data_IF_290069162678
#
_entry.id   IF_290069162678
#
_cell.length_a   1.000
_cell.length_b   1.000
_cell.length_c   1.000
_cell.angle_alpha   90.00
_cell.angle_beta   90.00
_cell.angle_gamma   90.00
#
_symmetry.space_group_name_H-M   'P 1'
#
loop_
_entity.id
_entity.type
_entity.pdbx_description
1 polymer ?
#
# COMPACT_ATOMS: atom_id res chain seq x y z
N UNK A 1 -7.67 -4.63 -12.78
CA UNK A 1 -8.45 -3.55 -12.20
C UNK A 1 -9.80 -3.84 -13.04
N UNK A 2 -11.15 -3.56 -11.79
CA UNK A 2 -12.41 -4.29 -12.78
C UNK A 2 -13.22 -4.34 -13.92
N UNK A 3 -13.43 -5.33 -14.51
CA UNK A 3 -14.52 -5.56 -15.89
C UNK A 3 -14.74 -4.15 -16.61
N UNK A 4 -14.97 -3.61 -17.56
CA UNK A 4 -15.89 -2.64 -18.28
C UNK A 4 -16.82 -2.79 -17.66
N UNK A 5 -17.84 -3.89 -17.78
CA UNK A 5 -19.64 -4.01 -16.82
C UNK A 5 -19.78 -3.18 -15.35
N UNK A 6 -18.36 -3.69 -14.58
CA UNK A 6 -18.55 -2.89 -13.56
C UNK A 6 -18.45 -1.52 -13.40
N UNK A 7 -16.76 -1.00 -14.49
CA UNK A 7 -16.96 0.76 -15.20
C UNK A 7 -18.49 1.04 -15.15
N UNK A 8 -19.31 0.81 -16.13
CA UNK A 8 -20.72 1.03 -16.86
C UNK A 8 -21.34 0.99 -15.69
N UNK A 9 -21.41 0.55 -14.45
CA UNK A 9 -22.44 0.75 -13.28
C UNK A 9 -22.49 1.84 -12.69
N UNK A 10 -21.39 2.68 -12.77
CA UNK A 10 -21.07 4.04 -12.11
C UNK A 10 -21.20 4.93 -13.36
N UNK A 11 -21.38 6.13 -12.57
CA UNK A 11 -21.47 7.90 -13.36
C UNK A 11 -19.91 7.70 -14.23
N UNK A 12 -19.65 7.90 -14.96
CA UNK A 12 -18.07 8.83 -15.78
C UNK A 12 -16.82 8.90 -14.38
N UNK A 13 -16.03 9.12 -14.82
CA UNK A 13 -15.00 10.00 -14.47
C UNK A 13 -14.96 11.19 -14.93
N UNK A 14 -15.10 12.57 -14.29
CA UNK A 14 -15.37 13.75 -15.02
C UNK A 14 -13.59 14.42 -16.09
N UNK A 15 -13.88 14.99 -16.73
CA UNK A 15 -13.06 15.63 -17.59
C UNK A 15 -12.47 16.76 -17.11
N UNK A 16 -12.73 17.11 -15.97
CA UNK A 16 -13.02 18.81 -15.80
C UNK A 16 -12.38 18.89 -14.42
N UNK A 17 -11.39 17.69 -13.62
CA UNK A 17 -10.84 17.93 -12.73
C UNK A 17 -9.30 17.81 -12.88
N UNK A 18 -8.02 17.86 -11.70
CA UNK A 18 -7.10 17.52 -12.00
C UNK A 18 -6.42 16.16 -11.97
N UNK A 19 -6.04 15.71 -13.09
CA UNK A 19 -5.81 14.28 -13.41
C UNK A 19 -3.85 14.32 -13.39
N UNK A 20 -3.52 13.45 -12.21
CA UNK A 20 -1.80 13.11 -12.35
C UNK A 20 -1.71 12.55 -13.95
N UNK A 21 -0.04 12.34 -14.29
CA UNK A 21 0.33 12.11 -15.01
C UNK A 21 0.74 10.17 -15.00
N UNK A 22 -0.16 9.23 -15.47
CA UNK A 22 0.44 8.46 -14.08
C UNK A 22 0.21 7.17 -15.46
N UNK A 23 1.74 7.00 -15.76
CA UNK A 23 2.53 5.81 -16.60
C UNK A 23 1.62 4.51 -17.03
N UNK A 24 0.86 4.08 -18.29
CA UNK A 24 0.07 2.81 -18.26
C UNK A 24 1.23 2.03 -19.03
N UNK A 25 0.93 0.67 -18.27
CA UNK A 25 2.16 -0.25 -18.65
C UNK A 25 1.38 -1.51 -18.58
N UNK A 26 1.47 -2.20 -19.50
CA UNK A 26 1.06 -3.63 -20.42
C UNK A 26 2.01 -4.37 -19.61
N UNK A 27 1.42 -5.44 -18.57
CA UNK A 27 1.90 -6.48 -18.13
C UNK A 27 2.36 -7.86 -19.32
N UNK A 28 1.16 -7.55 -20.17
CA UNK A 28 1.96 -8.39 -21.55
C UNK A 28 3.00 -8.43 -22.17
N UNK A 29 3.21 -7.18 -22.45
CA UNK A 29 4.27 -6.57 -23.15
C UNK A 29 5.49 -6.91 -22.42
N UNK A 30 5.52 -6.55 -20.68
CA UNK A 30 6.48 -7.42 -19.70
C UNK A 30 6.70 -8.82 -19.45
N UNK A 31 5.58 -9.01 -19.88
CA UNK A 31 6.03 -10.75 -19.81
C UNK A 31 6.46 -11.25 -20.73
N UNK A 32 6.46 -10.35 -21.96
CA UNK A 32 6.93 -10.82 -23.30
C UNK A 32 8.69 -9.79 -23.96
N UNK A 33 9.01 -9.66 -22.36
CA UNK A 33 10.44 -9.06 -22.17
C UNK A 33 10.58 -7.73 -23.23
N UNK A 34 9.33 -7.21 -23.32
CA UNK A 34 9.66 -5.93 -24.25
C UNK A 34 10.87 -5.13 -23.06
N UNK A 35 11.55 -4.36 -23.34
CA UNK A 35 12.98 -3.66 -23.05
C UNK A 35 12.59 -2.06 -22.92
N UNK A 36 11.59 -1.67 -23.72
CA UNK A 36 10.81 -0.54 -23.64
C UNK A 36 9.64 -0.10 -22.59
N UNK A 37 9.19 -1.54 -22.51
CA UNK A 37 7.98 -1.44 -21.74
C UNK A 37 8.51 -1.54 -19.94
N UNK A 38 9.94 -2.72 -19.64
CA UNK A 38 10.22 -2.32 -18.48
C UNK A 38 11.30 -1.23 -18.45
N UNK A 39 11.57 -0.68 -19.10
CA UNK A 39 12.11 0.87 -18.88
C UNK A 39 10.72 2.05 -18.70
N UNK A 40 9.94 1.86 -19.07
CA UNK A 40 9.18 3.01 -18.65
C UNK A 40 8.26 2.45 -17.46
N UNK A 41 8.18 1.11 -17.05
CA UNK A 41 7.61 0.78 -16.01
C UNK A 41 8.85 1.21 -14.78
N UNK A 42 10.29 1.50 -14.71
CA UNK A 42 11.04 1.29 -13.92
C UNK A 42 10.99 3.10 -13.88
N UNK A 43 11.08 3.78 -14.60
CA UNK A 43 10.91 4.91 -15.12
C UNK A 43 9.69 5.78 -14.05
N UNK A 44 8.51 4.95 -14.47
CA UNK A 44 7.11 5.22 -13.55
C UNK A 44 7.96 4.81 -11.67
N UNK A 45 8.58 3.92 -11.74
CA UNK A 45 9.02 3.48 -10.02
C UNK A 45 9.85 4.51 -9.35
N UNK A 46 10.50 5.31 -10.34
CA UNK A 46 11.63 6.08 -9.41
C UNK A 46 11.20 7.48 -9.85
N UNK A 47 9.92 7.94 -10.37
CA UNK A 47 9.93 9.21 -10.62
C UNK A 47 8.60 9.43 -10.14
N UNK A 48 7.24 8.91 -10.13
CA UNK A 48 5.95 9.21 -9.45
C UNK A 48 6.16 8.53 -8.67
N UNK A 49 6.46 6.80 -8.33
CA UNK A 49 6.34 5.88 -7.62
C UNK A 49 5.38 5.06 -7.60
N UNK A 50 4.20 5.29 -9.05
CA UNK A 50 2.78 5.13 -9.01
C UNK A 50 3.17 4.97 -10.71
N UNK A 51 2.11 3.69 -11.60
CA UNK A 51 1.74 3.47 -12.84
C UNK A 51 0.61 2.78 -12.84
N UNK A 52 -0.60 2.69 -13.82
CA UNK A 52 -1.52 1.80 -13.75
C UNK A 52 -0.75 0.61 -14.66
N UNK A 53 -0.80 -0.62 -14.38
CA UNK A 53 -0.81 -1.92 -14.77
C UNK A 53 -2.39 -2.74 -15.71
N UNK A 54 -2.29 -3.03 -17.30
CA UNK A 54 -2.81 -3.22 -17.89
C UNK A 54 -2.67 -4.28 -17.97
N UNK A 55 -3.30 -5.29 -17.71
CA UNK A 55 -3.96 -6.89 -17.14
C UNK A 55 -4.32 -7.61 -18.72
N UNK A 56 -4.85 -6.61 -19.72
CA UNK A 56 -5.32 -7.16 -20.84
C UNK A 56 -3.91 -7.94 -21.37
N UNK A 57 -4.47 -8.94 -22.46
CA UNK A 57 -3.82 -9.43 -23.24
C UNK A 57 -2.57 -10.37 -22.46
N UNK A 58 -2.69 -10.64 -21.02
CA UNK A 58 -2.17 -11.91 -20.63
C UNK A 58 -3.05 -12.97 -19.72
N UNK A 59 -2.79 -13.96 -19.44
CA UNK A 59 -3.42 -15.12 -18.88
C UNK A 59 -3.86 -14.73 -17.55
N UNK A 60 -2.55 -14.38 -16.86
CA UNK A 60 -3.11 -14.39 -15.75
C UNK A 60 -3.73 -13.35 -14.97
N UNK A 61 -3.24 -12.17 -15.52
CA UNK A 61 -4.27 -10.72 -15.67
C UNK A 61 -5.06 -10.68 -15.91
N UNK A 62 -5.85 -11.88 -16.48
CA UNK A 62 -7.42 -11.73 -17.52
C UNK A 62 -8.03 -12.83 -16.24
N UNK A 63 -7.49 -13.45 -15.30
CA UNK A 63 -8.01 -14.51 -14.93
C UNK A 63 -7.91 -13.73 -13.69
N UNK A 64 -7.14 -12.92 -13.32
CA UNK A 64 -6.80 -12.18 -11.43
C UNK A 64 -8.41 -10.96 -11.78
N UNK A 65 -8.77 -10.60 -13.02
CA UNK A 65 -9.45 -9.39 -13.74
C UNK A 65 -10.58 -10.03 -12.78
N UNK A 66 -10.78 -11.37 -13.30
CA UNK A 66 -11.89 -12.02 -12.81
C UNK A 66 -12.19 -12.28 -11.51
N UNK A 67 -10.87 -12.42 -10.95
CA UNK A 67 -10.77 -12.59 -9.45
C UNK A 67 -11.51 -10.93 -8.54
N UNK A 68 -10.65 -10.17 -9.25
CA UNK A 68 -11.36 -8.54 -8.99
C UNK A 68 -12.43 -8.32 -8.83
N UNK A 69 -13.34 -8.71 -9.65
CA UNK A 69 -14.63 -8.62 -10.00
C UNK A 69 -15.61 -9.41 -8.60
N UNK A 70 -14.87 -10.46 -8.12
CA UNK A 70 -15.16 -11.29 -7.36
C UNK A 70 -15.65 -10.70 -5.82
N UNK A 71 -14.03 -10.34 -5.70
CA UNK A 71 -13.08 -9.99 -4.50
C UNK A 71 -14.28 -8.36 -4.24
N UNK A 72 -14.19 -7.47 -5.34
CA UNK A 72 -15.15 -6.29 -5.03
C UNK A 72 -16.63 -6.49 -4.86
N UNK A 73 -17.42 -7.63 -5.10
CA UNK A 73 -18.19 -7.85 -4.52
C UNK A 73 -18.08 -8.52 -3.25
N UNK A 74 -17.48 -9.58 -2.74
CA UNK A 74 -16.87 -9.78 -1.70
C UNK A 74 -17.11 -9.18 -0.36
N UNK A 75 -16.33 -7.85 -1.02
CA UNK A 75 -15.86 -6.36 -0.04
C UNK A 75 -17.22 -6.15 0.19
N UNK A 76 -18.01 -6.05 -0.78
CA UNK A 76 -19.41 -5.18 -0.54
C UNK A 76 -20.10 -5.85 0.82
N UNK A 77 -20.09 -7.47 0.64
CA UNK A 77 -20.96 -8.31 1.35
C UNK A 77 -20.35 -8.31 2.71
N UNK A 78 -19.19 -8.35 3.17
CA UNK A 78 -18.27 -7.82 4.49
C UNK A 78 -18.96 -6.62 5.12
N UNK A 79 -18.88 -5.69 4.29
CA UNK A 79 -19.10 -4.51 4.81
C UNK A 79 -20.52 -4.30 5.11
N UNK A 80 -21.49 -5.06 4.53
CA UNK A 80 -22.98 -5.14 4.81
C UNK A 80 -23.49 -6.31 6.04
N UNK A 81 -22.40 -6.36 6.42
CA UNK A 81 -22.59 -7.49 7.56
C UNK A 81 -22.91 -6.47 9.05
N UNK A 82 -23.61 -7.18 9.83
CA UNK A 82 -24.24 -6.31 11.05
C UNK A 82 -22.62 -5.63 12.05
N UNK A 83 -23.14 -4.44 12.28
CA UNK A 83 -21.73 -3.99 13.26
C UNK A 83 -21.37 -4.38 14.06
N UNK A 84 -22.09 -5.51 15.09
CA UNK A 84 -21.17 -6.25 15.71
C UNK A 84 -20.57 -7.63 15.33
N UNK A 85 -21.19 -7.70 14.38
CA UNK A 85 -20.29 -9.16 13.98
C UNK A 85 -18.71 -8.29 13.04
N UNK A 86 -19.02 -7.39 12.61
CA UNK A 86 -17.87 -6.70 11.72
C UNK A 86 -17.04 -6.29 13.33
N UNK A 87 -17.57 -5.71 14.62
CA UNK A 87 -16.74 -5.44 15.38
C UNK A 87 -16.16 -6.49 16.38
N UNK A 88 -16.15 -7.90 16.20
CA UNK A 88 -15.50 -8.58 16.60
C UNK A 88 -14.28 -8.37 16.00
N UNK A 89 -13.75 -8.20 14.79
CA UNK A 89 -12.56 -8.16 14.36
C UNK A 89 -12.00 -7.17 15.10
N UNK A 90 -12.59 -6.44 15.61
CA UNK A 90 -12.01 -4.78 15.98
C UNK A 90 -10.44 -4.90 16.49
N UNK A 91 -9.82 -3.76 15.05
CA UNK A 91 -8.29 -3.50 15.60
C UNK A 91 -8.39 -3.03 17.25
N UNK A 92 -8.06 -4.04 18.15
CA UNK A 92 -8.01 -3.63 19.82
C UNK A 92 -6.40 -2.95 19.27
N UNK A 93 -6.07 -2.26 19.50
CA UNK A 93 -4.62 -1.24 20.22
C UNK A 93 -4.20 -2.36 21.33
N UNK A 94 -2.93 -3.05 21.03
CA UNK A 94 -2.87 -3.63 22.18
C UNK A 94 -2.91 -3.06 23.30
N UNK A 95 -3.92 -3.60 24.52
CA UNK A 95 -4.65 -2.80 25.33
C UNK A 95 -3.57 -2.18 26.62
N UNK A 96 -2.11 -2.97 26.43
CA UNK A 96 -1.37 -2.14 27.05
C UNK A 96 -0.80 -1.12 26.44
N UNK A 97 -1.02 -0.19 25.75
CA UNK A 97 -0.64 0.75 24.99
C UNK A 97 -1.13 2.19 25.70
N UNK A 98 -1.95 1.84 26.21
CA UNK A 98 -2.84 2.77 27.04
C UNK A 98 -2.49 3.59 28.52
N UNK A 99 -1.06 2.74 28.83
CA UNK A 99 -0.25 3.35 30.39
C UNK A 99 0.92 3.76 29.47
N UNK A 100 1.60 5.50 29.73
CA UNK A 100 2.28 6.37 29.56
C UNK A 100 2.81 6.87 28.23
N UNK A 101 2.33 7.75 27.73
CA UNK A 101 2.98 8.80 27.25
C UNK A 101 3.40 10.02 27.95
N UNK A 102 5.27 9.89 28.12
CA UNK A 102 5.33 11.16 28.86
C UNK A 102 5.40 12.59 27.78
N UNK A 103 5.27 13.91 28.47
CA UNK A 103 4.71 14.98 27.51
C UNK A 103 6.26 15.25 27.43
N UNK A 104 5.91 15.28 25.89
CA UNK A 104 7.36 15.44 25.03
C UNK A 104 7.84 17.09 24.87
N UNK A 105 8.10 17.73 25.82
CA UNK A 105 8.43 19.61 26.24
C UNK A 105 10.07 19.12 26.23
N UNK A 106 11.10 18.21 26.20
CA UNK A 106 12.21 18.27 26.48
C UNK A 106 13.11 17.83 25.37
N UNK A 107 13.96 18.63 24.37
CA UNK A 107 14.88 17.97 23.02
C UNK A 107 15.95 16.81 23.68
N UNK A 108 16.31 16.51 25.43
CA UNK A 108 17.51 15.71 25.68
C UNK A 108 16.55 14.24 25.67
N UNK A 109 15.54 14.01 25.02
CA UNK A 109 14.87 12.33 25.34
C UNK A 109 15.32 11.49 24.29
N UNK A 110 15.16 12.58 23.27
CA UNK A 110 15.15 11.93 21.63
C UNK A 110 16.18 10.84 21.19
N UNK A 111 17.16 10.97 21.88
CA UNK A 111 18.60 9.88 21.71
C UNK A 111 18.08 8.48 23.33
N UNK A 112 17.58 8.79 23.90
CA UNK A 112 17.63 7.70 24.88
C UNK A 112 15.96 6.96 24.93
N UNK A 113 14.81 7.39 24.04
CA UNK A 113 13.90 6.53 23.88
C UNK A 113 13.74 5.62 22.51
N UNK A 114 15.32 5.90 21.97
CA UNK A 114 15.01 4.89 20.33
C UNK A 114 15.74 3.21 21.28
N UNK A 115 16.64 3.40 22.52
CA UNK A 115 16.87 2.01 23.15
C UNK A 115 16.47 1.35 23.95
N UNK A 116 15.75 2.66 24.84
CA UNK A 116 14.73 2.31 25.79
C UNK A 116 13.46 1.44 25.51
N UNK A 117 12.75 2.26 24.59
CA UNK A 117 11.32 1.96 24.04
C UNK A 117 11.35 0.12 23.99
N UNK A 118 12.90 0.33 22.55
CA UNK A 118 12.62 -0.88 21.75
C UNK A 118 12.92 -1.66 22.99
N UNK A 119 13.60 -2.16 23.79
CA UNK A 119 14.01 -3.05 24.66
C UNK A 119 12.55 -3.57 25.48
N UNK A 120 11.99 -2.65 25.83
CA UNK A 120 10.61 -2.55 25.92
C UNK A 120 9.34 -3.22 25.47
N UNK A 121 9.32 -3.89 23.88
CA UNK A 121 8.84 -4.30 23.22
C UNK A 121 9.56 -5.10 22.61
N UNK A 122 10.61 -5.55 23.05
CA UNK A 122 11.45 -7.18 22.36
C UNK A 122 10.61 -8.32 22.67
N UNK A 123 9.53 -8.45 21.74
CA UNK A 123 8.36 -9.39 22.19
C UNK A 123 7.22 -9.43 21.65
N UNK A 124 6.50 -8.09 21.32
CA UNK A 124 5.71 -7.48 20.55
C UNK A 124 5.82 -7.42 19.12
N UNK A 125 5.28 -8.82 18.51
CA UNK A 125 5.07 -8.97 17.15
C UNK A 125 3.71 -8.27 17.01
N UNK A 126 3.67 -7.54 16.15
CA UNK A 126 2.53 -6.55 15.38
C UNK A 126 1.76 -8.35 14.51
N UNK A 127 1.23 -8.76 15.94
CA UNK A 127 0.44 -9.72 14.99
C UNK A 127 -0.59 -9.25 13.90
N UNK A 128 -0.16 -9.55 12.55
CA UNK A 128 -1.43 -9.21 11.66
C UNK A 128 -2.64 -10.40 11.59
N UNK A 129 -3.64 -10.38 12.35
CA UNK A 129 -4.44 -10.75 12.86
C UNK A 129 -5.72 -10.36 11.45
N UNK A 130 -6.48 -11.02 11.30
CA UNK A 130 -7.77 -10.31 10.63
C UNK A 130 -8.26 -9.20 11.35
N UNK A 131 -8.63 -8.64 10.81
CA UNK A 131 -8.92 -6.92 11.74
C UNK A 131 -9.75 -6.00 11.00
N UNK A 132 -10.42 -5.30 11.41
CA UNK A 132 -11.93 -4.51 11.39
C UNK A 132 -11.77 -2.69 11.95
N UNK A 133 -11.45 -1.92 10.69
CA UNK A 133 -11.46 -0.88 11.67
C UNK A 133 -12.85 -0.09 11.27
N UNK A 134 -13.62 0.78 11.94
CA UNK A 134 -15.04 1.23 11.46
C UNK A 134 -13.90 2.87 11.20
N UNK A 135 -15.30 3.41 10.47
CA UNK A 135 -15.31 4.92 9.99
C UNK A 135 -14.86 5.49 11.21
N UNK A 136 -14.17 6.90 11.24
CA UNK A 136 -13.44 7.83 12.22
C UNK A 136 -13.22 7.47 13.55
N UNK A 137 -12.49 6.13 13.29
CA UNK A 137 -11.29 6.01 14.02
C UNK A 137 -9.98 6.65 14.11
N UNK A 138 -9.76 6.75 12.76
CA UNK A 138 -8.51 7.90 12.90
C UNK A 138 -8.89 8.88 12.09
N UNK A 139 -7.76 9.90 12.36
CA UNK A 139 -8.24 11.93 11.97
C UNK A 139 -7.40 11.75 10.68
N UNK A 140 -7.77 12.42 9.92
CA UNK A 140 -7.45 13.51 8.95
C UNK A 140 -6.26 14.46 9.27
N UNK A 141 -5.82 14.92 7.88
CA UNK A 141 -5.08 16.38 8.33
C UNK A 141 -5.79 17.53 8.79
N UNK A 142 -7.13 17.29 8.45
CA UNK A 142 -7.76 18.40 9.28
C UNK A 142 -8.72 18.37 10.95
N UNK A 143 -7.50 17.29 10.97
CA UNK A 143 -8.59 17.10 12.62
C UNK A 143 -9.74 16.22 12.47
N UNK A 144 -10.36 16.09 11.23
CA UNK A 144 -11.90 15.48 11.45
C UNK A 144 -12.02 13.98 11.59
N UNK A 145 -12.65 13.23 12.01
CA UNK A 145 -12.72 11.83 11.49
C UNK A 145 -12.30 11.28 10.25
N UNK A 146 -11.63 10.49 9.82
CA UNK A 146 -11.58 9.43 8.52
C UNK A 146 -13.28 9.00 8.12
N UNK A 147 -13.00 8.88 6.95
CA UNK A 147 -14.50 8.24 6.27
C UNK A 147 -14.49 6.58 5.83
N UNK A 148 -13.46 6.05 6.14
CA UNK A 148 -13.21 5.00 5.93
C UNK A 148 -13.38 3.58 6.52
N UNK A 149 -13.88 2.45 6.44
CA UNK A 149 -13.83 1.12 6.80
C UNK A 149 -12.89 0.08 6.12
N UNK A 150 -12.59 -0.20 7.15
CA UNK A 150 -10.90 -1.25 6.51
C UNK A 150 -11.55 -2.20 7.24
N UNK A 151 -11.62 -3.54 6.20
CA UNK A 151 -11.14 -5.50 6.55
C UNK A 151 -10.23 -5.77 5.75
N UNK A 152 -9.32 -6.40 6.50
CA UNK A 152 -7.75 -6.78 6.48
C UNK A 152 -7.79 -8.24 6.60
N UNK A 153 -7.39 -9.16 5.84
CA UNK A 153 -7.08 -10.52 5.67
C UNK A 153 -6.32 -10.35 5.49
N UNK A 154 -5.27 -11.36 6.87
CA UNK A 154 -3.62 -11.57 6.87
C UNK A 154 -3.43 -12.54 5.96
N UNK A 155 -2.01 -12.56 4.89
CA UNK A 155 -1.35 -13.71 4.38
C UNK A 155 -1.06 -14.69 5.41
N UNK A 156 -0.44 -14.57 6.03
CA UNK A 156 0.26 -14.98 7.14
C UNK A 156 -0.70 -16.19 7.73
N UNK A 157 -1.89 -17.14 7.14
CA UNK A 157 -2.21 -18.13 7.60
C UNK A 157 -1.86 -19.27 8.13
N UNK A 158 -0.14 -18.94 8.99
CA UNK A 158 0.19 -20.33 9.69
C UNK A 158 -0.42 -20.75 10.88
N UNK A 159 -1.09 -19.56 11.56
CA UNK A 159 -2.34 -19.90 12.63
C UNK A 159 -3.54 -20.52 11.90
N UNK A 160 -4.29 -21.48 12.19
CA UNK A 160 -5.48 -21.84 11.39
C UNK A 160 -6.17 -20.54 11.11
N UNK A 161 -6.85 -19.74 9.99
CA UNK A 161 -7.34 -18.84 10.06
C UNK A 161 -8.11 -18.74 10.66
N UNK A 162 -8.09 -17.55 11.85
CA UNK A 162 -9.10 -17.39 13.23
C UNK A 162 -10.45 -17.18 12.26
N UNK A 163 -11.14 -17.67 13.32
CA UNK A 163 -12.98 -17.42 12.59
C UNK A 163 -13.17 -16.39 11.93
N UNK A 164 -13.14 -16.60 10.77
CA UNK A 164 -13.62 -15.55 9.76
C UNK A 164 -15.06 -15.08 9.22
N UNK A 165 -15.52 -14.06 9.47
CA UNK A 165 -17.08 -14.00 8.81
C UNK A 165 -17.61 -15.52 8.11
N UNK A 166 -18.72 -15.65 8.10
CA UNK A 166 -18.90 -16.56 7.15
C UNK A 166 -18.91 -16.50 5.73
N UNK A 167 -18.74 -15.04 5.22
CA UNK A 167 -18.73 -14.57 3.88
C UNK A 167 -17.42 -14.92 3.72
N UNK A 168 -16.33 -14.57 4.27
CA UNK A 168 -15.09 -14.57 3.54
C UNK A 168 -14.78 -16.53 4.12
N UNK A 169 -15.20 -17.38 4.88
CA UNK A 169 -15.34 -18.48 5.01
C UNK A 169 -15.66 -19.36 4.20
N UNK A 170 -16.90 -18.69 3.52
CA UNK A 170 -17.31 -19.93 2.47
C UNK A 170 -16.83 -18.89 1.05
N UNK A 171 -15.78 -18.25 1.06
CA UNK A 171 -15.35 -17.92 -0.82
C UNK A 171 -14.32 -17.86 -0.85
N UNK A 172 -13.62 -18.85 0.62
CA UNK A 172 -11.80 -19.07 0.81
C UNK A 172 -11.35 -19.29 -0.58
N UNK A 173 -12.08 -20.48 -1.38
CA UNK A 173 -11.23 -20.71 -2.97
C UNK A 173 -10.91 -19.44 -3.53
N UNK A 174 -11.51 -18.64 -3.68
CA UNK A 174 -11.78 -17.27 -4.96
C UNK A 174 -10.69 -16.71 -3.88
N UNK A 175 -10.86 -16.46 -2.71
CA UNK A 175 -9.28 -15.27 -2.23
C UNK A 175 -8.27 -15.74 -1.94
N UNK A 176 -8.71 -17.61 -2.24
CA UNK A 176 -6.66 -18.38 -2.35
C UNK A 176 -6.41 -17.78 -4.73
N UNK A 177 -7.83 -18.15 -5.13
CA UNK A 177 -7.05 -17.62 -6.63
C UNK A 177 -6.59 -16.25 -6.85
N UNK A 178 -7.06 -15.55 -6.42
CA UNK A 178 -7.12 -13.81 -6.13
C UNK A 178 -6.17 -13.78 -5.50
N UNK A 179 -5.52 -14.58 -4.85
CA UNK A 179 -3.75 -13.93 -3.68
C UNK A 179 -2.52 -14.89 -4.85
N UNK A 180 -3.58 -15.83 -5.25
CA UNK A 180 -2.00 -16.58 -6.66
C UNK A 180 -1.26 -15.94 -7.55
N UNK A 181 -2.79 -15.35 -8.33
CA UNK A 181 -2.57 -14.13 -9.06
C UNK A 181 -2.30 -13.11 -8.91
N UNK A 182 -2.68 -12.38 -7.85
CA UNK A 182 -2.00 -11.01 -7.72
C UNK A 182 -0.37 -11.20 -7.13
N UNK A 183 -0.33 -12.27 -6.44
CA UNK A 183 0.97 -12.21 -5.93
C UNK A 183 2.22 -13.34 -7.15
N UNK A 184 1.96 -13.71 -7.91
CA UNK A 184 2.55 -14.04 -9.31
C UNK A 184 2.96 -12.78 -10.46
N UNK A 185 1.59 -12.24 -10.01
CA UNK A 185 2.16 -10.86 -11.12
C UNK A 185 3.24 -9.58 -10.23
N UNK A 186 2.78 -9.51 -8.56
CA UNK A 186 3.82 -9.10 -7.87
C UNK A 186 5.48 -9.79 -8.00
N UNK A 187 5.30 -10.69 -7.64
CA UNK A 187 6.76 -11.61 -7.98
C UNK A 187 7.64 -11.34 -9.39
N UNK A 188 6.46 -10.91 -10.37
CA UNK A 188 7.19 -10.46 -11.82
C UNK A 188 7.58 -9.17 -11.44
N UNK A 189 7.05 -8.27 -11.34
CA UNK A 189 7.33 -6.77 -11.29
C UNK A 189 8.38 -6.49 -9.87
N UNK A 190 8.45 -7.62 -9.36
CA UNK A 190 9.87 -7.28 -8.70
C UNK A 190 11.22 -7.60 -9.81
N UNK A 191 10.86 -8.93 -10.21
CA UNK A 191 12.04 -9.38 -10.99
C UNK A 191 12.33 -8.48 -11.96
N UNK A 192 11.73 -7.84 -12.74
CA UNK A 192 12.14 -6.49 -13.69
C UNK A 192 12.50 -5.03 -12.93
N UNK A 193 12.01 -5.10 -11.66
CA UNK A 193 12.94 -3.95 -10.84
C UNK A 193 13.91 -4.59 -10.63
N UNK A 194 14.74 -5.57 -10.03
CA UNK A 194 15.71 -6.33 -9.83
C UNK A 194 16.73 -6.35 -10.86
N UNK A 195 16.21 -6.36 -12.12
CA UNK A 195 16.47 -6.72 -13.28
C UNK A 195 17.20 -5.14 -13.72
N UNK A 196 16.47 -3.94 -13.23
CA UNK A 196 17.12 -2.41 -13.64
C UNK A 196 17.83 -2.25 -13.25
N UNK A 197 17.64 -2.25 -11.27
CA UNK A 197 18.75 -1.78 -10.46
C UNK A 197 19.91 -2.87 -10.58
N UNK A 198 20.10 -3.99 -11.85
CA UNK A 198 21.24 -4.91 -11.66
C UNK A 198 21.50 -5.83 -10.50
N UNK A 199 20.31 -6.08 -9.63
CA UNK A 199 20.68 -7.05 -8.80
C UNK A 199 20.38 -8.22 -9.14
N UNK A 200 21.07 -9.10 -8.13
CA UNK A 200 20.79 -10.62 -8.46
C UNK A 200 19.45 -10.95 -8.85
N UNK A 201 18.99 -12.02 -9.34
CA UNK A 201 17.86 -12.68 -9.61
C UNK A 201 17.15 -13.27 -8.49
N UNK A 202 16.05 -12.73 -7.63
CA UNK A 202 15.22 -13.14 -6.63
C UNK A 202 15.61 -12.12 -5.53
N UNK A 203 16.81 -11.47 -5.21
CA UNK A 203 17.30 -10.58 -4.13
C UNK A 203 15.68 -9.87 -3.30
N UNK A 204 14.38 -9.19 -4.54
CA UNK A 204 13.60 -8.19 -3.57
C UNK A 204 12.70 -9.18 -3.17
N UNK A 205 12.55 -10.24 -3.90
CA UNK A 205 11.19 -11.41 -3.00
C UNK A 205 12.08 -12.16 -2.45
N UNK A 206 13.35 -12.61 -2.05
CA UNK A 206 13.69 -12.78 -1.23
C UNK A 206 13.64 -12.49 0.62
N UNK A 207 13.40 -11.20 0.39
CA UNK A 207 13.11 -10.30 1.44
C UNK A 207 11.53 -10.14 1.83
N UNK A 208 10.59 -10.64 1.21
CA UNK A 208 8.85 -10.81 1.20
C UNK A 208 8.11 -11.89 0.72
N UNK A 209 8.79 -13.43 0.93
CA UNK A 209 9.00 -14.79 0.69
C UNK A 209 7.06 -15.06 1.03
N UNK A 210 6.64 -15.74 0.33
CA UNK A 210 5.27 -16.12 0.90
C UNK A 210 4.91 -17.22 2.19
N UNK A 211 5.89 -17.63 2.42
CA UNK A 211 6.07 -18.61 3.69
C UNK A 211 6.82 -18.15 4.71
N UNK A 212 7.56 -17.13 4.39
CA UNK A 212 7.86 -15.98 5.46
C UNK A 212 7.02 -15.49 6.24
N UNK A 213 6.44 -15.33 7.84
CA UNK A 213 6.14 -14.54 8.35
C UNK A 213 6.61 -12.66 7.99
N UNK A 214 5.20 -11.95 7.74
CA UNK A 214 5.35 -10.30 7.31
C UNK A 214 4.06 -10.05 7.68
N UNK A 215 3.84 -8.62 7.20
CA UNK A 215 2.52 -7.87 7.79
C UNK A 215 1.96 -7.56 6.49
N UNK A 216 1.88 -9.00 5.14
CA UNK A 216 1.34 -8.60 4.14
C UNK A 216 0.02 -9.00 4.53
N UNK A 217 -0.84 -8.13 3.85
CA UNK A 217 -2.48 -7.94 3.74
C UNK A 217 -3.28 -7.94 2.64
N UNK A 218 -4.36 -7.96 2.56
CA UNK A 218 -5.47 -8.12 1.33
C UNK A 218 -6.45 -6.94 2.14
N UNK A 219 -6.00 -5.77 2.12
CA UNK A 219 -7.46 -4.77 2.88
C UNK A 219 -8.31 -4.36 1.91
N UNK A 220 -9.61 -4.94 2.00
CA UNK A 220 -11.11 -4.31 1.61
C UNK A 220 -10.96 -3.16 2.53
N UNK A 221 -11.21 -1.99 1.50
CA UNK A 221 -11.91 -0.66 2.40
C UNK A 221 -12.76 0.17 1.42
N UNK A 222 -14.30 0.39 2.04
CA UNK A 222 -15.77 1.08 1.92
C UNK A 222 -15.24 2.59 2.09
N UNK A 223 -15.31 3.70 1.73
CA UNK A 223 -15.44 4.44 1.93
C UNK A 223 -17.24 5.22 1.69
N UNK A 224 -17.66 5.97 2.13
CA UNK A 224 -19.44 6.22 2.30
C UNK A 224 -19.22 7.11 1.16
N UNK A 225 -20.22 7.30 0.66
CA UNK A 225 -20.34 8.30 -0.12
C UNK A 225 -20.41 10.03 0.01
N UNK A 226 -20.00 11.21 -0.07
CA UNK A 226 -20.23 12.64 0.24
C UNK A 226 -21.12 13.27 0.10
N UNK A 227 -22.60 13.99 0.17
CA UNK A 227 -22.66 14.87 -0.02
C UNK A 227 -21.90 16.41 -0.18
N UNK A 228 -22.24 17.03 -1.62
CA UNK A 228 -21.62 18.09 -2.14
C UNK A 228 -20.77 19.10 -0.72
N UNK A 229 -22.06 19.45 -0.17
CA UNK A 229 -21.86 20.63 1.18
C UNK A 229 -20.50 19.66 2.31
N UNK A 230 -20.35 18.55 2.19
CA UNK A 230 -19.77 17.69 3.48
C UNK A 230 -18.35 16.94 2.58
N UNK A 231 -18.01 17.40 1.73
CA UNK A 231 -16.84 16.89 0.63
C UNK A 231 -15.61 17.26 1.50
N UNK A 232 -15.19 16.26 1.62
CA UNK A 232 -13.34 16.32 2.60
C UNK A 232 -12.51 14.86 2.44
N UNK A 233 -10.84 15.16 2.78
CA UNK A 233 -10.30 13.95 2.75
C UNK A 233 -11.08 12.81 3.67
N UNK A 234 -10.89 11.58 2.93
CA UNK A 234 -11.76 10.45 3.62
C UNK A 234 -10.69 9.57 4.21
N UNK A 235 -9.17 9.74 3.87
CA UNK A 235 -8.15 8.82 4.47
C UNK A 235 -7.25 9.68 4.07
N UNK A 236 -6.52 10.38 5.29
CA UNK A 236 -5.51 10.85 5.51
C UNK A 236 -4.24 11.31 4.51
N UNK A 237 -3.32 12.11 4.31
CA UNK A 237 -1.89 11.65 2.95
C UNK A 237 -1.17 11.03 4.18
N UNK A 238 -0.79 10.06 3.11
CA UNK A 238 0.11 8.84 4.18
C UNK A 238 1.15 8.11 2.73
N UNK A 239 2.34 7.69 3.07
CA UNK A 239 3.13 7.00 2.29
C UNK A 239 2.77 5.37 2.44
N UNK A 240 2.46 4.44 1.95
CA UNK A 240 2.87 3.02 2.42
C UNK A 240 4.46 2.32 2.75
N UNK A 241 3.64 1.90 3.89
CA UNK A 241 5.08 1.08 4.53
C UNK A 241 5.56 0.18 4.06
N UNK A 242 5.10 -0.59 3.58
CA UNK A 242 5.28 -2.08 2.40
C UNK A 242 6.36 -1.79 1.50
N UNK A 243 6.44 -2.68 0.72
CA UNK A 243 7.70 -2.98 -0.55
C UNK A 243 6.40 -2.29 -1.87
N UNK A 244 5.57 -3.02 -2.14
CA UNK A 244 5.03 -2.84 -3.54
C UNK A 244 3.03 -3.08 -3.01
N UNK A 245 2.40 -1.72 -3.70
CA UNK A 245 1.13 -2.01 -3.11
C UNK A 245 0.31 -2.17 -4.68
N UNK A 246 -0.68 -3.32 -5.07
CA UNK A 246 -1.50 -3.58 -5.43
C UNK A 246 -2.97 -2.98 -5.76
N UNK A 247 -3.43 -1.66 -6.08
CA UNK A 247 -4.91 -1.25 -5.52
C UNK A 247 -5.68 -1.57 -6.52
N UNK A 248 -7.24 -1.80 -6.59
CA UNK A 248 -8.08 -1.88 -7.43
C UNK A 248 -8.71 -1.38 -6.88
N UNK A 249 -9.35 -0.22 -7.61
CA UNK A 249 -10.71 0.54 -7.43
C UNK A 249 -11.42 0.77 -8.51
N UNK A 250 -13.03 1.21 -8.86
CA UNK A 250 -13.46 1.54 -9.88
C UNK A 250 -13.81 3.00 -10.02
N UNK A 251 -14.38 3.56 -9.02
CA UNK A 251 -14.51 4.57 -8.54
C UNK A 251 -13.30 6.16 -8.80
N UNK A 252 -12.99 7.08 -8.77
CA UNK A 252 -11.98 8.05 -8.39
C UNK A 252 -12.05 7.96 -6.87
N UNK A 253 -10.98 8.83 -6.41
CA UNK A 253 -10.94 9.72 -5.04
C UNK A 253 -9.41 9.31 -4.51
N UNK A 254 -8.36 8.70 -4.74
CA UNK A 254 -7.00 8.06 -4.75
C UNK A 254 -6.05 9.74 -5.19
N UNK A 255 -6.04 10.71 -4.99
CA UNK A 255 -4.76 11.65 -4.89
C UNK A 255 -3.78 11.42 -4.99
N UNK A 256 -2.56 11.87 -5.56
CA UNK A 256 -0.93 11.96 -5.46
C UNK A 256 -0.91 13.58 -5.40
N UNK A 257 0.11 13.77 -4.61
CA UNK A 257 0.96 14.67 -4.84
C UNK A 257 2.26 14.55 -6.06
N UNK A 258 1.99 15.30 -7.29
CA UNK A 258 3.42 15.28 -8.24
C UNK A 258 4.81 15.95 -7.57
N UNK A 259 5.64 15.62 -8.48
CA UNK A 259 7.23 15.82 -8.00
C UNK A 259 7.29 17.50 -8.20
N UNK A 260 7.93 18.04 -7.45
CA UNK A 260 8.18 19.24 -7.05
C UNK A 260 6.60 20.61 -7.04
N UNK A 261 5.84 19.83 -6.74
CA UNK A 261 4.28 20.74 -6.42
C UNK A 261 3.71 20.87 -5.32
N UNK A 262 3.76 22.63 -5.21
CA UNK A 262 3.02 22.99 -3.79
C UNK A 262 2.39 21.58 -2.93
N UNK A 263 2.29 21.74 -1.47
CA UNK A 263 1.24 20.92 -0.89
C UNK A 263 -0.24 21.11 -0.79
N UNK A 264 -0.25 21.54 -2.14
CA UNK A 264 -1.74 21.85 -2.39
C UNK A 264 -1.94 21.32 -3.75
N UNK A 265 -1.45 21.12 -4.61
CA UNK A 265 -1.40 21.25 -5.94
C UNK A 265 -1.75 19.03 -6.30
N UNK A 266 -2.92 18.33 -5.00
CA UNK A 266 -3.32 17.18 -5.28
C UNK A 266 -3.99 17.16 -6.62
N UNK A 267 -3.37 15.76 -7.10
CA UNK A 267 -3.98 15.01 -8.71
C UNK A 267 -4.65 13.95 -8.76
N UNK A 268 -5.89 14.13 -8.75
CA UNK A 268 -6.38 12.51 -8.75
C UNK A 268 -6.05 11.33 -10.03
N UNK A 269 -6.12 10.08 -9.52
CA UNK A 269 -5.35 9.01 -10.48
C UNK A 269 -6.81 8.66 -10.50
N UNK A 270 -7.22 8.52 -12.20
CA UNK A 270 -8.13 8.23 -12.63
C UNK A 270 -8.05 6.64 -13.06
N UNK A 271 -8.73 6.10 -12.49
CA UNK A 271 -9.19 4.38 -12.38
C UNK A 271 -9.22 3.94 -13.81
N UNK A 272 -9.00 3.34 -14.29
CA UNK A 272 -8.85 2.70 -15.50
C UNK A 272 -9.71 1.06 -15.75
N UNK A 273 -10.55 0.76 -16.46
CA UNK A 273 -11.23 -0.86 -16.97
C UNK A 273 -9.96 -1.62 -17.42
N UNK A 274 -9.62 -2.66 -16.32
CA UNK A 274 -8.64 -3.17 -16.88
C UNK A 274 -7.34 -3.36 -16.00
N UNK A 275 -7.18 -1.84 -15.68
CA UNK A 275 -5.61 -1.92 -15.23
C UNK A 275 -5.28 -1.52 -13.45
N UNK A 276 -4.66 -1.99 -12.57
CA UNK A 276 -4.20 -2.37 -11.29
C UNK A 276 -3.44 -0.55 -11.46
N UNK A 277 -3.51 0.37 -10.09
CA UNK A 277 -2.61 1.21 -9.67
C UNK A 277 -1.92 0.43 -9.07
N UNK A 278 -0.52 0.52 -9.10
CA UNK A 278 0.92 -0.13 -8.57
C UNK A 278 1.70 0.99 -7.95
N UNK A 279 1.91 0.88 -6.49
CA UNK A 279 2.63 1.89 -5.98
C UNK A 279 3.60 1.24 -5.00
N UNK A 280 4.90 1.76 -5.06
CA UNK A 280 6.04 1.67 -4.40
C UNK A 280 5.71 2.00 -2.93
N UNK A 281 6.33 1.80 -1.98
CA UNK A 281 6.02 1.87 -0.65
C UNK A 281 7.54 2.43 0.20
N UNK A 282 7.29 2.53 1.32
CA UNK A 282 9.01 3.02 1.78
C UNK A 282 9.99 1.94 2.16
N UNK A 283 9.45 0.99 2.62
CA UNK A 283 10.45 -0.16 2.40
C UNK A 283 11.56 -0.66 1.20
N UNK A 284 10.91 0.23 -0.01
CA UNK A 284 11.78 0.08 -1.18
C UNK A 284 12.31 1.24 -1.36
N UNK A 285 12.36 2.59 -0.55
CA UNK A 285 13.33 3.61 -0.69
C UNK A 285 14.26 2.89 0.18
N UNK A 286 14.16 2.37 1.35
CA UNK A 286 15.09 1.82 2.50
C UNK A 286 16.05 1.17 1.51
N UNK A 287 15.37 0.54 0.97
CA UNK A 287 16.29 -1.03 0.41
C UNK A 287 16.92 -0.28 -0.78
N UNK A 288 16.60 0.19 -1.76
CA UNK A 288 16.80 0.63 -2.67
C UNK A 288 17.97 2.58 -2.86
N UNK A 289 18.49 2.54 -1.49
CA UNK A 289 18.71 3.91 -0.85
C UNK A 289 18.45 5.15 -1.25
N UNK A 290 17.05 4.82 -1.43
CA UNK A 290 16.18 5.62 -2.00
C UNK A 290 16.36 5.80 -3.88
N UNK A 291 16.45 5.45 -4.65
CA UNK A 291 16.27 5.22 -6.31
C UNK A 291 14.78 4.67 -6.19
N UNK A 292 13.75 4.00 -6.05
CA UNK A 292 12.70 3.83 -6.02
C UNK A 292 11.86 4.94 -4.92
N UNK A 293 10.78 5.35 -5.62
CA UNK A 293 10.18 6.62 -4.81
C UNK A 293 8.46 6.00 -4.32
N UNK A 294 8.69 5.92 -3.02
CA UNK A 294 7.33 6.15 -2.16
C UNK A 294 6.88 7.61 -2.24
N UNK A 295 5.92 7.25 -3.20
CA UNK A 295 4.80 8.89 -3.21
C UNK A 295 3.70 9.15 -2.54
N UNK A 296 3.41 10.54 -1.59
CA UNK A 296 2.74 10.56 -0.87
C UNK A 296 1.30 10.57 -1.93
N UNK A 297 0.08 10.03 -1.07
CA UNK A 297 -1.05 9.76 -1.68
C UNK A 297 -1.89 10.05 -0.36
N UNK A 298 -3.33 10.78 -0.47
CA UNK A 298 -4.75 10.76 0.00
C UNK A 298 -5.95 9.71 -0.32
N UNK A 299 -6.72 9.43 -0.15
CA UNK A 299 -8.00 9.37 -0.54
C UNK A 299 -9.02 10.42 -0.20
N UNK A 300 -9.48 11.13 -0.88
CA UNK A 300 -10.73 12.42 -0.83
C UNK A 300 -11.68 11.84 -1.60
N UNK A 301 -12.95 12.57 -1.57
CA UNK A 301 -14.43 12.07 -2.68
C UNK A 301 -14.00 11.84 -3.42
N UNK A 302 -14.79 11.13 -4.02
CA UNK A 302 -14.58 10.22 -5.55
C UNK A 302 -15.14 12.00 -6.62
N UNK A 303 -14.51 12.27 -7.56
CA UNK A 303 -14.78 13.22 -8.06
C UNK A 303 -16.25 13.17 -9.14
N UNK A 304 -17.10 14.23 -9.28
CA UNK A 304 -18.15 14.27 -9.88
C UNK A 304 -19.11 13.72 -9.54
N UNK A 305 -20.01 13.33 -10.58
CA UNK A 305 -21.35 12.39 -9.67
C UNK A 305 -20.96 11.30 -8.99
N UNK A 306 -19.75 10.79 -9.38
CA UNK A 306 -19.09 9.57 -7.97
C UNK A 306 -19.27 10.04 -7.00
N UNK A 307 -19.30 11.10 -6.32
CA UNK A 307 -18.97 11.77 -5.06
C UNK A 307 -20.15 11.01 -4.51
N UNK A 308 -21.37 10.44 -5.43
CA UNK A 308 -22.72 10.27 -4.64
C UNK A 308 -22.57 8.96 -4.58
N UNK A 309 -21.66 7.77 -4.84
CA UNK A 309 -21.62 6.49 -4.97
C UNK A 309 -20.97 6.03 -3.87
N UNK A 310 -21.10 5.10 -2.94
CA UNK A 310 -19.99 4.39 -2.17
C UNK A 310 -18.85 3.69 -2.58
N UNK A 311 -17.96 4.08 -2.33
CA UNK A 311 -16.61 3.90 -2.84
C UNK A 311 -15.87 2.20 -2.65
N UNK A 312 -15.77 1.28 -3.09
CA UNK A 312 -15.10 0.04 -2.29
C UNK A 312 -13.77 0.11 -3.43
N UNK A 313 -12.97 -0.47 -2.71
CA UNK A 313 -11.36 -0.96 -3.00
C UNK A 313 -10.59 -1.72 -2.40
N UNK A 314 -9.85 -2.91 -2.73
CA UNK A 314 -8.94 -3.61 -2.38
C UNK A 314 -7.66 -3.39 -2.58
N UNK A 315 -6.59 -3.44 -1.45
CA UNK A 315 -5.36 -3.48 -1.65
C UNK A 315 -4.63 -4.38 -1.00
N UNK A 316 -3.84 -5.15 -2.28
CA UNK A 316 -3.19 -6.12 -1.82
C UNK A 316 -1.17 -5.16 -1.38
N UNK A 317 -1.33 -5.29 0.29
CA UNK A 317 -0.28 -4.68 0.44
C UNK A 317 1.00 -5.47 0.96
N UNK A 318 1.97 -5.44 0.27
CA UNK A 318 3.00 -6.50 0.71
C UNK A 318 3.78 -6.07 1.64
N UNK A 319 4.76 -6.28 2.53
CA UNK A 319 5.66 -6.26 3.38
C UNK A 319 6.49 -6.79 3.30
N UNK A 320 7.77 -6.74 3.59
CA UNK A 320 8.79 -7.15 4.01
C UNK A 320 8.45 -8.64 5.12
N UNK A 321 9.26 -9.71 5.41
CA UNK A 321 9.09 -10.38 5.89
C UNK A 321 9.74 -10.21 7.37
N UNK A 322 8.99 -10.09 8.48
CA UNK A 322 9.18 -9.86 10.02
C UNK A 322 10.87 -9.37 10.48
N UNK A 323 11.68 -10.88 9.78
CA UNK A 323 13.16 -10.67 10.42
C UNK A 323 14.37 -10.14 9.49
N UNK A 324 13.70 -10.05 7.89
CA UNK A 324 14.53 -9.29 7.26
C UNK A 324 15.09 -7.94 7.68
N UNK A 325 16.72 -8.20 7.14
CA UNK A 325 17.04 -6.48 7.54
C UNK A 325 16.44 -5.49 6.79
N UNK A 326 16.23 -4.53 7.40
CA UNK A 326 16.05 -2.83 6.70
C UNK A 326 17.57 -2.26 6.06
N UNK A 327 18.22 -2.67 6.50
CA UNK A 327 19.35 -2.68 5.44
C UNK A 327 20.00 -2.47 4.00
N UNK A 328 20.15 -1.14 3.85
CA UNK A 328 20.37 -0.93 2.36
C UNK A 328 20.75 -1.78 1.28
N UNK A 329 20.17 -2.75 0.38
CA UNK A 329 20.64 -3.17 -0.12
C UNK A 329 21.88 -2.79 -0.57
N UNK A 330 22.92 -3.84 -0.38
CA UNK A 330 24.61 -3.81 -1.34
C UNK A 330 24.48 -4.20 -2.82
N UNK A 331 25.03 -3.73 -3.74
CA UNK A 331 25.06 -4.32 -5.27
C UNK A 331 24.48 -3.54 -6.32
N UNK A 332 24.50 -3.64 -7.57
CA UNK A 332 24.18 -3.34 -8.68
C UNK A 332 24.32 -1.75 -8.81
N UNK A 333 23.09 -1.29 -9.12
CA UNK A 333 23.14 0.14 -9.45
C UNK A 333 22.55 1.18 -8.25
N UNK A 334 22.33 0.24 -6.69
CA UNK A 334 21.79 1.15 -5.82
C UNK A 334 23.17 2.04 -4.64
N UNK A 335 22.99 3.14 -4.67
CA UNK A 335 23.58 4.45 -4.61
C UNK A 335 24.09 3.74 -3.24
N UNK A 336 25.93 3.81 -2.88
CA UNK A 336 26.47 3.63 -1.28
C UNK A 336 25.83 4.40 -0.71
N UNK A 337 26.12 3.97 0.97
CA UNK A 337 25.85 4.84 2.16
C UNK A 337 27.02 5.83 1.96
N UNK A 338 26.44 7.33 2.08
CA UNK A 338 26.81 8.22 2.17
C UNK A 338 27.70 8.40 3.89
N UNK A 339 28.93 9.30 3.29
CA UNK A 339 29.09 9.41 5.24
C UNK A 339 28.60 9.44 5.70
N UNK A 340 27.48 10.78 5.78
CA UNK A 340 26.60 11.53 6.80
C UNK A 340 25.37 10.78 6.82
N UNK A 341 25.10 9.85 5.91
CA UNK A 341 24.03 8.72 6.11
C UNK A 341 23.91 7.66 7.28
N UNK A 342 22.76 8.05 7.87
CA UNK A 342 22.65 6.74 9.13
C UNK A 342 21.90 5.47 8.15
N UNK A 343 22.84 4.27 8.50
CA UNK A 343 22.00 2.76 8.17
C UNK A 343 21.08 2.52 8.93
N UNK A 344 20.02 1.81 8.44
CA UNK A 344 19.28 1.29 9.44
C UNK A 344 19.57 -0.41 9.64
N UNK A 345 20.47 -0.29 10.62
CA UNK A 345 20.62 -1.64 11.39
C UNK A 345 19.16 -2.48 12.37
N UNK A 346 18.11 -2.42 11.93
CA UNK A 346 17.19 -2.86 12.84
C UNK A 346 16.08 -4.22 11.46
N UNK A 347 15.83 -4.82 11.63
CA UNK A 347 14.67 -6.06 11.16
C UNK A 347 13.31 -5.01 10.36
N UNK A 348 12.56 -5.67 9.61
CA UNK A 348 11.28 -5.31 8.78
C UNK A 348 9.90 -4.68 10.30
N UNK A 349 10.08 -5.89 10.91
CA UNK A 349 8.95 -5.91 12.03
C UNK A 349 9.41 -4.84 13.16
N UNK A 350 10.88 -4.26 13.26
CA UNK A 350 11.37 -3.24 13.91
C UNK A 350 11.17 -1.95 13.66
N UNK A 351 11.29 -1.83 12.71
CA UNK A 351 11.22 -0.48 11.49
C UNK A 351 9.73 -0.55 11.38
N UNK A 352 8.96 -1.10 10.93
CA UNK A 352 7.28 -0.75 11.24
C UNK A 352 6.99 -0.58 12.11
N UNK A 353 7.39 -1.01 13.44
CA UNK A 353 6.90 -0.45 15.14
C UNK A 353 7.22 1.23 15.34
N UNK A 354 8.35 0.98 14.83
CA UNK A 354 9.04 2.08 14.55
C UNK A 354 8.37 3.53 14.04
N UNK A 355 7.79 3.06 13.09
CA UNK A 355 7.02 3.89 11.56
C UNK A 355 5.89 4.68 12.62
N UNK A 356 4.81 3.13 13.38
CA UNK A 356 3.85 3.23 13.57
C UNK A 356 3.94 4.08 15.14
N UNK A 357 4.68 4.06 15.73
CA UNK A 357 4.60 4.94 16.88
C UNK A 357 5.41 6.41 16.34
N UNK A 358 5.77 6.51 15.64
CA UNK A 358 5.91 8.36 15.17
C UNK A 358 5.07 8.33 15.19
N UNK A 359 4.14 7.94 13.83
CA UNK A 359 2.68 7.98 13.49
C UNK A 359 2.00 8.33 14.72
N UNK A 360 1.45 7.49 15.53
CA UNK A 360 1.07 7.90 17.28
C UNK A 360 1.33 9.11 17.96
N UNK A 361 2.56 9.55 17.96
CA UNK A 361 3.53 10.56 18.51
C UNK A 361 3.07 12.01 17.95
N UNK A 362 2.52 11.87 16.70
CA UNK A 362 3.01 12.96 15.68
C UNK A 362 3.83 13.21 15.10
N UNK A 363 4.90 12.49 15.48
CA UNK A 363 6.64 13.06 14.69
C UNK A 363 6.80 12.83 13.49
N UNK A 364 5.68 11.42 13.03
CA UNK A 364 5.99 11.58 11.34
C UNK A 364 4.49 12.17 10.77
N UNK A 365 5.45 13.40 9.84
CA UNK A 365 4.94 13.91 8.89
C UNK A 365 5.29 13.01 7.65
N UNK A 366 4.22 12.32 7.16
CA UNK A 366 4.52 11.61 5.93
C UNK A 366 4.67 12.59 4.59
N UNK A 367 5.41 11.88 4.17
CA UNK A 367 6.00 12.83 2.90
C UNK A 367 6.75 12.09 1.84
N UNK A 368 6.96 12.59 0.47
CA UNK A 368 7.22 11.65 -0.35
C UNK A 368 8.78 11.37 -0.21
N UNK A 369 9.43 10.49 -0.50
CA UNK A 369 10.70 9.99 -0.27
C UNK A 369 10.91 9.34 -1.95
N UNK A 370 12.27 9.21 -1.97
CA UNK A 370 12.86 8.32 -2.89
C UNK A 370 13.40 9.59 -4.33
N UNK A 371 13.49 8.48 -5.50
CA UNK A 371 13.21 9.13 -6.62
C UNK A 371 15.02 9.83 -6.76
N UNK A 372 15.76 9.38 -6.15
CA UNK A 372 17.52 9.44 -6.10
C UNK A 372 18.11 8.93 -7.50
N UNK A 373 19.36 9.22 -8.39
CA UNK A 373 19.59 8.73 -9.30
C UNK A 373 20.23 7.35 -8.88
N UNK A 374 20.26 6.36 -10.32
CA UNK A 374 21.18 5.05 -9.88
C UNK A 374 22.59 5.18 -10.01
N UNK A 375 23.04 4.40 -9.67
CA UNK A 375 24.98 4.37 -9.60
C UNK A 375 25.09 4.78 -11.56
N UNK A 376 26.13 4.95 -11.54
CA UNK A 376 26.61 4.38 -13.50
C UNK A 376 26.59 3.26 -13.55
N UNK A 377 26.42 2.52 -14.52
CA UNK A 377 27.10 0.80 -14.88
C UNK A 377 28.61 1.05 -14.60
N UNK A 378 28.85 0.01 -13.90
CA UNK A 378 30.30 -0.03 -14.32
C UNK A 378 30.50 -0.43 -15.10
N UNK A 379 31.57 0.67 -15.93
CA UNK A 379 32.33 0.14 -17.31
C UNK A 379 33.38 -1.40 -16.99
#
# INVERSE_FOLDING_TARGET
MASQKLFDSYPAFPNDVPIANVEKISLAKLKAGDSMEVSRMFSACTELGFFLLDLKNDDVGMSLQKDIDVMLGLAKEVFDLPYEEKTVYNQIPPQKLVGFVPPLSNLFSRRLLGEGIMRQYKGYVLRCRNSYKAAGVMKTETGQPDQCEFFSLSRDGTEPMGENPPVIQENRPQITSYLNHITSIAQSLLAYIETQLGLPAGKLSSLQKTDMPSGTVIRMIRYASQDPSARRTALLPHTDYGSLTLLTSVLGGIQILPRGSDEHDWRYIKPEPGCLIVNMGDAMVEWTGGVLRSNLHRVTYAPGAQAECTRHSIAYLIRPARDVSMKRIVGGRIPDVGHDEEELDITASEWEMKKAMALKAGADIAKTRGGRPMKPLSV
#
